data_IF_579072255557
#
_entry.id   IF_579072255557
#
_cell.length_a   1.000
_cell.length_b   1.000
_cell.length_c   1.000
_cell.angle_alpha   90.00
_cell.angle_beta   90.00
_cell.angle_gamma   90.00
#
_symmetry.space_group_name_H-M   'P 1'
#
loop_
_entity.id
_entity.type
_entity.pdbx_description
1 polymer ?
#
# COMPACT_ATOMS: atom_id res chain seq x y z
N UNK A 1 -23.91 0.58 -35.55
CA UNK A 1 -22.58 -0.22 -35.76
C UNK A 1 -21.49 1.14 -34.77
N UNK A 2 -20.94 0.77 -33.65
CA UNK A 2 -20.17 1.56 -32.82
C UNK A 2 -19.06 2.01 -33.95
N UNK A 3 -18.80 3.53 -34.50
CA UNK A 3 -17.46 3.99 -35.36
C UNK A 3 -16.66 4.11 -34.23
N UNK A 4 -15.23 3.27 -34.80
CA UNK A 4 -14.28 3.76 -34.06
C UNK A 4 -13.82 5.39 -34.95
N UNK A 5 -13.43 6.16 -33.33
CA UNK A 5 -12.99 7.63 -34.02
C UNK A 5 -11.80 7.62 -34.80
N UNK A 6 -11.80 8.53 -35.95
CA UNK A 6 -10.12 8.13 -36.34
C UNK A 6 -8.88 9.39 -35.44
N UNK A 7 -7.87 8.83 -35.79
CA UNK A 7 -6.73 9.22 -35.22
C UNK A 7 -6.94 11.29 -35.35
N UNK A 8 -7.76 11.63 -36.43
CA UNK A 8 -7.74 13.27 -36.46
C UNK A 8 -9.05 13.29 -35.57
N UNK A 9 -9.87 12.97 -35.85
CA UNK A 9 -11.38 13.00 -34.36
C UNK A 9 -10.24 12.86 -33.29
N UNK A 10 -9.90 12.37 -32.58
CA UNK A 10 -9.11 11.73 -31.46
C UNK A 10 -8.26 13.11 -31.08
N UNK A 11 -7.71 14.14 -31.93
CA UNK A 11 -6.71 15.27 -31.92
C UNK A 11 -7.34 16.59 -31.75
N UNK A 12 -8.51 16.51 -32.31
CA UNK A 12 -9.71 17.55 -32.38
C UNK A 12 -10.56 17.37 -30.73
N UNK A 13 -11.03 16.21 -30.46
CA UNK A 13 -11.17 15.84 -28.98
C UNK A 13 -10.32 16.24 -27.79
N UNK A 14 -9.27 15.86 -27.94
CA UNK A 14 -7.93 16.07 -27.16
C UNK A 14 -7.76 17.50 -26.97
N UNK A 15 -7.56 18.36 -28.04
CA UNK A 15 -7.53 19.79 -28.39
C UNK A 15 -8.53 20.55 -27.25
N UNK A 16 -9.97 19.89 -27.86
CA UNK A 16 -10.86 20.86 -26.79
C UNK A 16 -11.14 20.43 -25.34
N UNK A 17 -10.34 18.56 -25.01
CA UNK A 17 -10.00 18.92 -23.46
C UNK A 17 -9.44 19.42 -22.97
N UNK A 18 -8.16 20.36 -23.65
CA UNK A 18 -6.84 21.09 -23.12
C UNK A 18 -7.06 22.47 -23.07
N UNK A 19 -7.93 23.06 -24.10
CA UNK A 19 -8.18 24.54 -24.26
C UNK A 19 -9.80 24.60 -23.22
N UNK A 20 -10.56 24.00 -23.36
CA UNK A 20 -12.01 24.05 -23.32
C UNK A 20 -12.59 23.02 -21.80
N UNK A 21 -11.79 22.24 -21.52
CA UNK A 21 -12.06 21.21 -20.19
C UNK A 21 -12.96 20.02 -20.49
N UNK A 22 -12.93 19.15 -19.88
CA UNK A 22 -13.23 17.66 -19.66
C UNK A 22 -14.77 17.69 -20.01
N UNK A 23 -15.58 18.22 -19.86
CA UNK A 23 -17.42 18.40 -20.36
C UNK A 23 -17.66 18.35 -20.88
N UNK A 24 -16.70 19.47 -21.84
CA UNK A 24 -17.01 19.75 -23.47
C UNK A 24 -16.32 18.74 -24.75
N UNK A 25 -15.40 18.34 -24.10
CA UNK A 25 -14.58 17.11 -24.53
C UNK A 25 -15.52 15.70 -24.77
N UNK A 26 -16.28 15.47 -23.79
CA UNK A 26 -17.05 14.05 -23.34
C UNK A 26 -18.51 14.68 -24.38
N UNK A 27 -18.69 15.78 -24.45
CA UNK A 27 -20.46 16.03 -25.34
C UNK A 27 -19.83 15.81 -26.53
N UNK A 28 -18.62 16.15 -27.02
CA UNK A 28 -18.42 16.18 -28.81
C UNK A 28 -17.56 14.77 -28.67
N UNK A 29 -17.05 13.85 -28.05
CA UNK A 29 -17.20 12.57 -28.13
C UNK A 29 -18.60 11.88 -28.28
N UNK A 30 -19.40 12.27 -28.03
CA UNK A 30 -20.93 11.81 -28.12
C UNK A 30 -21.11 11.87 -29.52
N UNK A 31 -21.03 13.48 -29.38
CA UNK A 31 -22.02 13.54 -30.91
C UNK A 31 -21.02 12.51 -31.81
N UNK A 32 -19.88 12.39 -32.22
CA UNK A 32 -18.66 11.95 -33.25
C UNK A 32 -19.51 10.24 -32.81
N UNK A 33 -19.43 9.86 -32.20
CA UNK A 33 -19.42 8.40 -31.55
C UNK A 33 -20.68 7.65 -31.61
N UNK A 34 -21.86 8.90 -31.38
CA UNK A 34 -23.46 8.53 -31.25
C UNK A 34 -23.77 7.48 -30.13
N UNK A 35 -22.79 7.17 -29.22
CA UNK A 35 -22.47 6.62 -28.28
C UNK A 35 -23.05 6.94 -26.60
N UNK A 36 -24.36 6.74 -26.51
CA UNK A 36 -25.09 7.17 -25.42
C UNK A 36 -24.25 6.45 -23.28
N UNK A 37 -23.17 5.73 -23.78
CA UNK A 37 -22.60 5.42 -23.21
C UNK A 37 -22.14 6.65 -21.14
N UNK A 38 -21.96 6.00 -20.61
CA UNK A 38 -22.00 6.53 -19.15
C UNK A 38 -20.92 7.35 -18.91
N UNK A 39 -21.04 9.04 -18.19
CA UNK A 39 -19.60 10.01 -18.81
C UNK A 39 -18.34 9.77 -17.95
N UNK A 40 -18.72 8.74 -17.21
CA UNK A 40 -17.06 7.90 -16.19
C UNK A 40 -16.50 7.75 -17.28
N UNK A 41 -17.18 6.63 -18.07
CA UNK A 41 -16.13 5.34 -18.69
C UNK A 41 -15.65 6.83 -19.72
N UNK A 42 -16.13 7.00 -20.47
CA UNK A 42 -15.80 8.65 -21.99
C UNK A 42 -14.49 9.44 -21.25
N UNK A 43 -14.66 10.05 -20.33
CA UNK A 43 -13.82 10.85 -19.00
C UNK A 43 -12.90 10.07 -19.12
N UNK A 44 -12.79 9.11 -18.66
CA UNK A 44 -11.12 8.07 -18.84
C UNK A 44 -10.67 7.39 -19.76
N UNK A 45 -11.12 7.12 -20.89
CA UNK A 45 -11.05 6.95 -22.53
C UNK A 45 -10.32 8.17 -22.61
N UNK A 46 -10.86 9.20 -22.76
CA UNK A 46 -10.35 10.80 -22.78
C UNK A 46 -9.06 11.01 -22.60
N UNK A 47 -9.11 11.21 -21.18
CA UNK A 47 -8.02 11.08 -20.26
C UNK A 47 -6.78 10.14 -19.84
N UNK A 48 -7.00 8.99 -20.97
CA UNK A 48 -5.90 7.71 -20.92
C UNK A 48 -5.23 8.50 -22.28
N UNK A 49 -6.56 8.94 -23.35
CA UNK A 49 -6.05 9.02 -24.97
C UNK A 49 -5.35 10.65 -24.75
N UNK A 50 -5.55 11.58 -23.75
CA UNK A 50 -4.52 12.72 -23.53
C UNK A 50 -3.12 12.19 -23.29
N UNK A 51 -3.26 11.11 -21.93
CA UNK A 51 -2.23 10.78 -21.61
C UNK A 51 -1.35 10.51 -22.52
N UNK A 52 -1.63 9.39 -23.46
CA UNK A 52 -0.87 8.76 -24.58
C UNK A 52 -0.34 9.76 -25.29
N UNK A 53 -1.02 11.12 -25.53
CA UNK A 53 -0.04 11.80 -26.89
C UNK A 53 0.93 12.90 -25.62
N UNK A 54 0.62 12.87 -24.32
CA UNK A 54 1.72 13.85 -23.67
C UNK A 54 2.97 12.97 -23.25
N UNK A 55 2.69 11.67 -23.03
CA UNK A 55 3.73 10.61 -22.75
C UNK A 55 4.69 10.62 -24.37
N UNK A 56 3.91 10.55 -25.18
CA UNK A 56 5.04 9.74 -26.54
C UNK A 56 5.98 11.23 -26.67
N UNK A 57 5.63 12.71 -26.29
CA UNK A 57 7.15 13.18 -26.00
C UNK A 57 8.11 13.42 -25.07
N UNK A 58 7.62 13.32 -23.92
CA UNK A 58 8.29 13.37 -22.86
C UNK A 58 8.43 12.35 -21.92
N UNK A 59 7.78 11.87 -21.47
CA UNK A 59 8.09 10.65 -20.34
C UNK A 59 8.97 9.47 -20.72
N UNK A 60 9.39 9.23 -21.80
CA UNK A 60 9.82 8.10 -22.33
C UNK A 60 11.13 8.42 -22.30
N UNK A 61 11.99 9.76 -22.23
CA UNK A 61 13.03 10.01 -22.04
C UNK A 61 13.60 10.56 -20.86
N UNK A 62 13.03 10.44 -19.29
CA UNK A 62 13.02 10.15 -18.12
C UNK A 62 13.40 9.03 -17.81
N UNK A 63 14.41 8.65 -17.79
CA UNK A 63 14.89 7.83 -16.92
C UNK A 63 14.61 7.72 -15.77
N UNK A 64 13.96 6.67 -15.39
CA UNK A 64 13.94 6.14 -13.88
C UNK A 64 15.20 5.57 -13.11
N UNK A 65 15.94 6.24 -12.19
CA UNK A 65 16.90 5.68 -11.23
C UNK A 65 16.53 4.13 -11.15
N UNK A 66 17.39 3.35 -12.24
CA UNK A 66 17.01 1.84 -11.75
C UNK A 66 16.09 0.73 -12.45
N UNK A 67 15.64 1.44 -13.61
CA UNK A 67 14.43 0.58 -14.90
C UNK A 67 15.20 -0.52 -15.52
N UNK A 68 16.28 -0.68 -15.47
CA UNK A 68 17.44 -2.10 -15.69
C UNK A 68 16.61 -2.98 -15.80
N UNK A 69 16.61 -4.34 -16.45
CA UNK A 69 15.93 -5.44 -16.27
C UNK A 69 16.97 -5.71 -14.77
N UNK A 70 16.73 -6.22 -13.48
CA UNK A 70 17.46 -6.32 -12.47
C UNK A 70 18.37 -7.34 -13.07
N UNK A 71 20.08 -7.13 -12.93
CA UNK A 71 21.33 -8.11 -12.97
C UNK A 71 20.71 -9.57 -12.86
N UNK A 72 20.51 -10.26 -13.77
CA UNK A 72 20.57 -11.98 -13.56
C UNK A 72 21.76 -12.08 -12.37
N UNK A 73 20.93 -12.68 -11.22
CA UNK A 73 21.85 -13.33 -10.39
C UNK A 73 22.66 -14.67 -11.23
N UNK A 74 23.64 -14.61 -10.65
CA UNK A 74 24.42 -15.97 -11.50
C UNK A 74 24.97 -16.65 -9.82
N UNK A 75 23.93 -17.71 -9.80
CA UNK A 75 24.19 -18.23 -9.09
C UNK A 75 24.23 -19.75 -9.01
N UNK A 76 25.21 -20.08 -10.61
CA UNK A 76 25.23 -21.09 -10.34
C UNK A 76 26.68 -22.40 -9.81
N UNK A 77 27.01 -21.58 -9.35
CA UNK A 77 28.40 -21.56 -8.17
C UNK A 77 27.44 -22.84 -7.27
N UNK A 78 26.70 -22.29 -6.79
CA UNK A 78 25.35 -22.86 -5.15
C UNK A 78 25.78 -24.13 -5.36
N UNK A 79 25.13 -24.88 -6.64
CA UNK A 79 25.11 -26.56 -6.65
C UNK A 79 26.67 -27.42 -6.12
N UNK A 80 27.30 -26.64 -6.77
CA UNK A 80 29.49 -26.89 -6.71
C UNK A 80 29.57 -27.34 -5.23
N UNK A 81 29.32 -25.81 -4.74
CA UNK A 81 29.73 -25.77 -3.41
C UNK A 81 28.91 -26.15 -2.38
N UNK A 82 27.86 -26.81 -3.07
CA UNK A 82 26.83 -27.49 -1.45
C UNK A 82 27.40 -29.19 -2.05
N UNK A 83 27.60 -29.36 -2.92
CA UNK A 83 28.23 -30.68 -3.28
C UNK A 83 29.88 -30.53 -2.57
N UNK A 84 30.56 -29.76 -2.41
CA UNK A 84 31.81 -29.79 -1.86
C UNK A 84 31.68 -29.27 -0.57
N UNK A 85 30.46 -29.18 0.24
CA UNK A 85 30.09 -29.53 1.81
C UNK A 85 30.20 -30.71 2.32
N UNK A 86 30.87 -30.99 3.36
CA UNK A 86 30.66 -32.29 4.27
C UNK A 86 29.48 -32.57 5.23
N UNK A 87 28.80 -33.20 5.66
CA UNK A 87 27.81 -33.25 6.40
C UNK A 87 27.44 -32.76 7.65
N UNK A 88 28.51 -32.20 8.35
CA UNK A 88 28.62 -31.47 9.30
C UNK A 88 28.19 -30.25 9.47
N UNK A 89 29.24 -29.82 8.01
CA UNK A 89 29.12 -28.42 8.22
C UNK A 89 27.70 -27.68 7.43
N UNK A 90 27.10 -28.69 6.12
CA UNK A 90 25.97 -28.38 6.15
C UNK A 90 25.27 -28.49 7.02
N UNK A 91 25.25 -29.42 8.48
CA UNK A 91 24.14 -28.55 9.50
C UNK A 91 24.51 -28.17 10.06
N UNK A 92 25.52 -27.21 10.29
CA UNK A 92 26.11 -26.10 11.10
C UNK A 92 25.70 -24.80 10.77
N UNK A 93 25.74 -25.18 9.02
CA UNK A 93 24.99 -23.96 8.13
C UNK A 93 23.59 -23.79 7.94
N UNK A 94 23.04 -25.00 8.16
CA UNK A 94 21.36 -25.20 8.42
C UNK A 94 20.77 -24.39 9.92
N UNK A 95 21.60 -25.26 10.95
CA UNK A 95 21.02 -24.45 12.13
C UNK A 95 21.66 -23.17 12.47
N UNK A 96 22.28 -22.35 12.05
CA UNK A 96 22.60 -20.92 11.77
C UNK A 96 21.50 -20.40 11.42
N UNK A 97 21.01 -20.70 10.06
CA UNK A 97 19.92 -20.36 8.90
C UNK A 97 18.22 -20.71 9.84
N UNK A 98 18.48 -21.58 10.87
CA UNK A 98 17.12 -21.53 11.46
C UNK A 98 16.65 -21.10 12.45
N UNK A 99 18.23 -20.50 13.19
CA UNK A 99 18.46 -19.23 14.30
C UNK A 99 18.04 -18.14 13.47
N UNK A 100 18.46 -17.86 12.41
CA UNK A 100 18.32 -16.33 11.97
C UNK A 100 16.58 -15.88 11.61
N UNK A 101 16.28 -17.14 11.06
CA UNK A 101 14.54 -17.28 10.59
C UNK A 101 13.77 -16.79 11.92
N UNK A 102 14.32 -17.46 12.91
CA UNK A 102 13.44 -17.28 14.36
C UNK A 102 13.57 -15.88 14.48
N UNK A 103 14.51 -15.24 14.70
CA UNK A 103 15.57 -13.49 14.60
C UNK A 103 14.14 -12.65 13.92
N UNK A 104 13.87 -13.38 12.59
CA UNK A 104 13.55 -12.10 11.51
C UNK A 104 11.98 -11.88 11.63
N UNK A 105 11.28 -10.52 11.98
CA UNK A 105 10.44 -9.90 11.97
C UNK A 105 9.42 -10.37 10.73
N UNK A 106 9.63 -10.47 9.76
CA UNK A 106 8.75 -10.65 8.24
C UNK A 106 8.66 -12.57 8.27
N UNK A 107 7.74 -12.88 8.19
CA UNK A 107 7.53 -14.30 8.78
C UNK A 107 7.05 -14.95 7.70
N UNK A 108 6.49 -14.33 6.31
CA UNK A 108 6.52 -14.90 5.26
C UNK A 108 7.12 -15.57 3.98
N UNK A 109 8.50 -15.40 4.79
CA UNK A 109 9.73 -15.44 3.61
C UNK A 109 9.55 -17.38 3.79
N UNK A 110 8.92 -18.15 4.66
CA UNK A 110 8.82 -19.74 4.39
C UNK A 110 8.19 -20.13 3.21
N UNK A 111 6.81 -19.59 3.30
CA UNK A 111 6.32 -20.00 2.30
C UNK A 111 6.41 -20.29 0.53
N UNK A 112 7.58 -19.50 0.51
CA UNK A 112 7.61 -19.59 -0.96
C UNK A 112 8.47 -20.37 -1.77
N UNK A 113 8.85 -21.33 -0.13
CA UNK A 113 9.76 -22.89 -0.96
C UNK A 113 9.19 -23.43 -1.12
N UNK A 114 9.21 -24.35 -2.48
CA UNK A 114 7.93 -24.58 -2.67
C UNK A 114 8.44 -26.52 -2.62
N UNK A 115 9.51 -26.83 -1.99
CA UNK A 115 9.77 -28.41 -1.65
C UNK A 115 10.04 -28.30 -0.13
N UNK A 116 9.70 -27.48 0.67
CA UNK A 116 9.76 -27.31 2.01
C UNK A 116 8.29 -27.94 2.51
N UNK A 117 8.70 -29.03 3.28
CA UNK A 117 7.50 -29.21 3.94
C UNK A 117 6.64 -28.43 4.79
N UNK A 118 5.83 -28.10 4.40
CA UNK A 118 4.80 -27.16 4.98
C UNK A 118 4.31 -27.19 7.05
N UNK A 119 4.72 -28.87 7.27
CA UNK A 119 4.63 -29.02 9.05
C UNK A 119 5.88 -28.82 9.48
N UNK A 120 7.12 -28.37 8.52
CA UNK A 120 7.91 -27.76 9.27
C UNK A 120 8.47 -26.45 9.72
N UNK A 121 7.72 -25.31 8.47
CA UNK A 121 7.88 -24.25 8.30
C UNK A 121 7.27 -23.73 10.33
N UNK A 122 5.87 -24.11 10.73
CA UNK A 122 5.57 -23.73 12.13
C UNK A 122 7.00 -24.31 13.48
N UNK A 123 7.61 -25.29 13.15
CA UNK A 123 8.61 -25.50 13.57
C UNK A 123 9.92 -25.13 13.66
N UNK A 124 10.32 -24.58 12.47
CA UNK A 124 11.26 -23.28 12.35
C UNK A 124 11.25 -22.13 13.47
N UNK A 125 9.64 -21.85 12.83
CA UNK A 125 9.40 -20.38 13.55
C UNK A 125 9.21 -20.11 15.08
N UNK A 126 9.16 -21.56 15.67
CA UNK A 126 9.01 -21.51 17.30
C UNK A 126 7.34 -21.38 17.54
N UNK A 127 6.28 -21.74 16.24
CA UNK A 127 4.74 -21.35 17.05
C UNK A 127 4.38 -22.52 16.87
N UNK A 128 3.24 -23.14 17.48
CA UNK A 128 2.02 -24.54 17.58
C UNK A 128 1.73 -24.19 16.23
N UNK A 129 1.31 -25.51 15.71
CA UNK A 129 1.09 -26.11 14.88
C UNK A 129 -0.12 -25.36 14.29
N UNK A 130 -1.34 -25.59 15.45
CA UNK A 130 -2.84 -25.16 14.79
C UNK A 130 -2.58 -23.77 14.60
N UNK A 131 -1.59 -22.75 15.57
CA UNK A 131 -1.72 -21.47 15.48
C UNK A 131 -1.06 -20.84 13.73
N UNK A 132 -0.32 -21.74 13.25
CA UNK A 132 0.13 -21.66 11.78
C UNK A 132 -0.91 -21.70 10.82
N UNK A 133 -1.54 -22.79 10.69
CA UNK A 133 -3.02 -22.90 10.34
C UNK A 133 -4.14 -22.40 10.23
N UNK A 134 -4.35 -21.52 11.28
CA UNK A 134 -5.05 -21.08 11.82
C UNK A 134 -5.74 -19.67 10.76
N UNK A 135 -6.23 -19.29 10.01
CA UNK A 135 -6.39 -18.39 9.27
C UNK A 135 -6.30 -17.09 10.06
N UNK A 136 -5.66 -16.09 9.24
CA UNK A 136 -5.75 -14.62 10.21
C UNK A 136 -7.33 -14.16 10.34
N UNK A 137 -7.83 -14.32 11.67
CA UNK A 137 -9.00 -13.94 11.84
C UNK A 137 -8.96 -12.04 11.43
N UNK A 138 -9.56 -11.72 10.62
CA UNK A 138 -10.05 -10.11 11.05
C UNK A 138 -10.86 -9.87 11.92
N UNK A 139 -10.69 -9.64 13.19
CA UNK A 139 -11.72 -8.57 13.89
C UNK A 139 -12.10 -7.50 13.40
N UNK A 140 -13.89 -7.94 13.31
CA UNK A 140 -14.17 -6.33 12.67
C UNK A 140 -14.96 -5.88 14.25
N UNK A 141 -14.66 -4.43 14.38
CA UNK A 141 -14.75 -4.08 15.85
C UNK A 141 -16.04 -2.86 15.08
N UNK A 142 -16.82 -2.22 16.41
CA UNK A 142 -18.26 -2.17 16.46
C UNK A 142 -18.29 -0.61 15.62
N UNK A 143 -16.74 0.21 16.04
CA UNK A 143 -16.59 1.64 15.14
C UNK A 143 -16.08 1.86 13.98
N UNK A 144 -15.26 0.68 12.95
CA UNK A 144 -14.67 0.15 12.15
C UNK A 144 -15.37 1.08 10.64
N UNK A 145 -16.54 0.79 10.71
CA UNK A 145 -17.49 1.50 9.58
C UNK A 145 -17.25 3.54 9.81
N UNK A 146 -16.61 3.77 10.95
CA UNK A 146 -16.54 5.13 10.74
C UNK A 146 -14.83 5.49 10.79
N UNK A 147 -13.55 4.68 10.19
CA UNK A 147 -12.99 5.02 9.63
C UNK A 147 -12.36 6.25 8.66
N UNK A 148 -14.02 5.82 7.57
CA UNK A 148 -13.27 6.55 6.66
C UNK A 148 -13.47 8.16 6.74
N UNK A 149 -14.72 8.41 7.50
CA UNK A 149 -15.28 9.65 8.01
C UNK A 149 -14.42 10.04 9.01
N UNK A 150 -13.82 9.62 10.03
CA UNK A 150 -12.67 10.11 11.01
C UNK A 150 -11.21 10.20 9.74
N UNK A 151 -11.07 9.66 9.41
CA UNK A 151 -10.01 10.24 8.23
C UNK A 151 -9.98 10.93 7.57
N UNK A 152 -11.22 11.49 6.64
CA UNK A 152 -11.30 12.74 5.91
C UNK A 152 -11.22 13.95 6.99
N UNK A 153 -12.13 14.20 8.29
CA UNK A 153 -11.96 14.74 9.43
C UNK A 153 -10.32 15.03 9.73
N UNK A 154 -9.76 14.31 9.61
CA UNK A 154 -8.40 14.21 10.43
C UNK A 154 -7.70 14.96 9.22
N UNK A 155 -7.86 14.34 7.41
CA UNK A 155 -6.59 14.91 6.85
C UNK A 155 -7.66 16.41 6.81
N UNK A 156 -8.87 17.14 6.75
CA UNK A 156 -8.59 18.17 6.28
C UNK A 156 -8.45 18.78 7.14
N UNK A 157 -7.82 18.40 8.75
CA UNK A 157 -7.53 19.50 9.43
C UNK A 157 -6.20 19.34 9.88
N UNK A 158 -5.39 19.10 8.49
CA UNK A 158 -4.19 18.60 8.33
C UNK A 158 -3.08 17.88 9.71
N UNK A 159 -4.17 17.09 10.28
CA UNK A 159 -3.39 15.88 11.24
C UNK A 159 -3.52 16.55 12.41
N UNK A 160 -3.69 17.48 12.62
CA UNK A 160 -3.87 18.39 14.13
C UNK A 160 -4.84 17.78 15.25
N UNK A 161 -5.89 17.80 14.90
CA UNK A 161 -7.04 17.46 15.46
C UNK A 161 -6.67 15.64 15.75
N UNK A 162 -7.04 15.85 17.70
CA UNK A 162 -7.17 14.34 17.99
C UNK A 162 -8.65 14.34 18.47
N UNK A 163 -8.32 13.15 18.87
CA UNK A 163 -9.89 11.69 19.00
C UNK A 163 -11.07 13.20 19.82
N UNK A 164 -10.52 13.84 21.10
CA UNK A 164 -11.72 15.05 21.55
C UNK A 164 -12.09 15.77 20.71
N UNK A 165 -11.19 16.70 19.47
CA UNK A 165 -11.68 17.86 18.60
C UNK A 165 -12.78 16.77 17.74
N UNK A 166 -12.20 15.67 17.21
CA UNK A 166 -12.77 14.70 16.37
C UNK A 166 -14.23 14.04 16.66
N UNK A 167 -14.35 13.91 18.09
CA UNK A 167 -15.40 13.41 18.81
C UNK A 167 -16.54 14.28 18.88
N UNK A 168 -16.53 15.54 18.74
CA UNK A 168 -17.10 16.71 18.82
C UNK A 168 -17.78 16.73 17.26
N UNK A 169 -16.97 16.88 16.44
CA UNK A 169 -17.82 17.10 15.20
C UNK A 169 -17.95 15.87 14.82
N UNK A 170 -17.78 14.65 15.26
CA UNK A 170 -18.77 13.25 15.03
C UNK A 170 -20.02 13.75 15.53
N UNK A 171 -20.39 14.00 16.65
CA UNK A 171 -21.20 14.26 17.47
C UNK A 171 -22.44 15.37 16.84
N UNK A 172 -21.97 16.57 16.58
CA UNK A 172 -22.53 17.34 15.42
C UNK A 172 -23.42 16.56 14.01
N UNK A 173 -22.68 16.16 13.33
CA UNK A 173 -22.72 14.85 12.61
C UNK A 173 -23.87 14.05 13.20
N UNK A 174 -24.24 14.11 13.99
CA UNK A 174 -25.05 12.80 14.27
C UNK A 174 -24.41 11.39 15.09
N UNK A 175 -23.06 11.36 15.46
CA UNK A 175 -22.65 10.23 15.81
C UNK A 175 -22.09 10.52 17.06
N UNK A 176 -22.73 9.92 18.60
CA UNK A 176 -21.99 9.80 19.57
C UNK A 176 -21.14 9.10 19.80
N UNK A 177 -19.76 9.42 19.97
CA UNK A 177 -18.83 8.38 20.69
C UNK A 177 -17.94 9.13 21.45
N UNK A 178 -17.34 8.61 22.97
CA UNK A 178 -16.75 9.25 23.87
C UNK A 178 -15.27 9.39 23.07
N UNK A 179 -14.42 10.63 23.52
CA UNK A 179 -13.15 10.35 23.20
C UNK A 179 -12.20 9.65 23.70
N UNK A 180 -12.40 8.93 24.66
CA UNK A 180 -11.53 7.61 25.01
C UNK A 180 -11.69 6.44 24.48
N UNK A 181 -12.71 6.30 23.21
CA UNK A 181 -13.08 4.86 22.52
C UNK A 181 -12.59 5.47 21.37
N UNK A 182 -13.14 6.68 20.98
CA UNK A 182 -12.76 7.19 19.22
C UNK A 182 -10.60 6.92 19.69
N UNK A 183 -10.34 7.18 20.55
CA UNK A 183 -8.92 7.59 20.70
C UNK A 183 -8.23 6.09 20.06
N UNK A 184 -8.41 4.96 21.10
CA UNK A 184 -8.16 3.55 20.65
C UNK A 184 -8.16 3.29 19.56
N UNK A 185 -9.09 3.51 18.84
CA UNK A 185 -9.58 3.46 17.10
C UNK A 185 -8.49 3.96 16.31
N UNK A 186 -8.53 5.27 17.18
CA UNK A 186 -7.99 6.24 15.81
C UNK A 186 -6.07 5.60 15.94
N UNK A 187 -5.73 5.21 17.15
CA UNK A 187 -4.47 4.60 17.46
C UNK A 187 -4.31 3.29 16.55
N UNK A 188 -5.28 2.50 16.71
CA UNK A 188 -5.71 0.92 15.62
C UNK A 188 -5.36 1.51 13.86
N UNK A 189 -6.00 2.77 13.93
CA UNK A 189 -6.17 2.69 12.46
C UNK A 189 -5.15 3.77 12.24
N UNK A 190 -3.90 4.26 12.81
CA UNK A 190 -2.45 4.41 12.65
C UNK A 190 -2.66 6.29 12.60
N UNK A 191 -3.89 6.84 13.03
CA UNK A 191 -4.47 8.04 12.93
C UNK A 191 -3.78 8.61 14.23
N UNK A 192 -2.15 9.36 14.10
CA UNK A 192 -1.66 10.00 15.02
C UNK A 192 -1.52 11.42 15.06
N UNK A 193 -2.06 11.81 15.60
CA UNK A 193 -2.09 13.65 15.35
C UNK A 193 0.20 14.27 15.46
N UNK A 194 0.28 15.09 14.54
CA UNK A 194 1.74 15.81 14.08
C UNK A 194 2.10 16.01 15.64
N UNK A 195 0.95 16.63 16.92
CA UNK A 195 1.53 16.96 18.16
C UNK A 195 1.84 15.75 19.04
N UNK A 196 1.57 14.74 18.77
CA UNK A 196 1.79 13.34 19.12
C UNK A 196 2.97 13.04 19.07
N UNK A 197 3.23 13.19 17.48
CA UNK A 197 4.11 12.44 17.43
C UNK A 197 5.63 13.42 17.46
N UNK A 198 5.67 14.20 17.30
CA UNK A 198 6.62 15.38 17.75
C UNK A 198 7.37 14.82 19.17
N UNK A 199 6.12 14.60 19.85
CA UNK A 199 6.36 14.10 21.43
C UNK A 199 7.09 12.74 21.88
N UNK A 200 6.62 12.18 21.16
CA UNK A 200 7.28 10.43 20.70
C UNK A 200 8.76 10.50 20.26
N UNK A 201 9.14 11.71 19.12
CA UNK A 201 10.44 11.43 18.98
C UNK A 201 11.28 12.01 19.78
N UNK A 202 10.79 13.14 21.06
CA UNK A 202 11.16 13.87 21.82
C UNK A 202 11.58 12.32 23.16
N UNK A 203 10.35 11.82 23.75
CA UNK A 203 10.77 10.70 24.33
C UNK A 203 11.86 9.88 24.18
N UNK A 204 11.60 9.54 22.30
CA UNK A 204 12.94 8.27 22.20
C UNK A 204 14.40 9.19 22.07
N UNK A 205 14.39 10.32 21.73
CA UNK A 205 15.87 10.85 22.47
C UNK A 205 16.67 11.39 23.74
N UNK A 206 15.72 10.78 24.47
CA UNK A 206 15.76 11.22 25.81
C UNK A 206 16.39 9.86 26.61
N UNK A 207 17.34 9.51 26.30
CA UNK A 207 18.15 7.90 27.41
C UNK A 207 17.18 8.24 28.50
N UNK A 208 16.76 6.85 28.54
CA UNK A 208 16.45 6.34 30.28
C UNK A 208 17.93 6.49 31.41
N UNK A 209 18.13 7.38 31.70
CA UNK A 209 19.63 7.39 32.38
C UNK A 209 18.99 8.62 33.64
N UNK A 210 17.73 8.93 33.46
CA UNK A 210 17.55 9.85 34.73
C UNK A 210 15.93 9.07 35.20
N UNK A 211 15.65 8.03 36.34
CA UNK A 211 15.26 8.68 37.56
C UNK A 211 15.51 6.74 38.12
N UNK A 212 16.98 7.18 39.17
CA UNK A 212 17.04 6.36 39.84
C UNK A 212 17.98 7.44 41.08
N UNK A 213 16.50 8.17 41.69
CA UNK A 213 16.84 8.62 43.13
C UNK A 213 16.15 7.52 44.40
#
# INVERSE_FOLDING_TARGET
MSKNLTINQWIFIIGIYKEDGLMKAVNEYKQLTGKTTKNCYIQRVIKSKVYLVDNKGMNALIRTKGSGRPKSRDDSDIPSIIDELNKDEKREIIESWIKEQRDKWNKNSLDSFCHLRKHLIPKILKFHRTSYYKAKVTRKYKYDHLREQVESIFNLSKKIYGSRKIAVILNELGVDIFDRTLRHYMFRWGLITLTRRKKEKLNQKIPTFVIMI
#
